data_IF_246006646480
#
_entry.id   IF_246006646480
#
_cell.length_a   1.000
_cell.length_b   1.000
_cell.length_c   1.000
_cell.angle_alpha   90.00
_cell.angle_beta   90.00
_cell.angle_gamma   90.00
#
_symmetry.space_group_name_H-M   'P 1'
#
loop_
_entity.id
_entity.type
_entity.pdbx_description
1 polymer ?
#
# COMPACT_ATOMS: atom_id res chain seq x y z
N UNK A 1 -2.99 2.69 -12.54
CA UNK A 1 -3.50 3.75 -12.05
C UNK A 1 -2.59 4.13 -11.02
N UNK A 2 -1.91 5.41 -10.57
CA UNK A 2 -1.20 5.75 -9.77
C UNK A 2 -1.84 5.91 -8.16
N UNK A 3 -1.09 5.85 -6.73
CA UNK A 3 -1.73 5.69 -5.83
C UNK A 3 -1.81 6.94 -5.52
N UNK A 4 -2.72 7.54 -5.15
CA UNK A 4 -2.80 8.95 -3.95
C UNK A 4 -2.81 8.95 -3.05
N UNK A 5 -1.98 10.19 -2.42
CA UNK A 5 -1.74 10.29 -0.91
C UNK A 5 -3.13 10.28 -0.25
N UNK A 6 -4.20 10.76 -0.88
CA UNK A 6 -5.38 10.71 -0.11
C UNK A 6 -6.27 8.94 -0.17
N UNK A 7 -6.28 8.46 -1.07
CA UNK A 7 -6.66 6.97 -1.26
C UNK A 7 -5.77 6.17 -0.04
N UNK A 8 -4.31 6.76 0.29
CA UNK A 8 -3.55 5.73 0.54
C UNK A 8 -3.95 6.30 2.32
N UNK A 9 -4.19 7.49 2.63
CA UNK A 9 -4.58 7.96 4.23
C UNK A 9 -5.94 7.40 4.74
N UNK A 10 -6.91 7.03 3.61
CA UNK A 10 -7.96 6.66 3.73
C UNK A 10 -7.54 5.58 3.94
N UNK A 11 -7.29 4.50 3.66
CA UNK A 11 -6.98 2.87 3.91
C UNK A 11 -7.23 2.67 4.89
N UNK A 12 -7.91 1.66 5.51
CA UNK A 12 -8.06 1.07 7.08
C UNK A 12 -7.21 -0.11 6.82
N UNK A 13 -6.44 -0.72 7.97
CA UNK A 13 -5.72 -1.62 8.23
C UNK A 13 -6.87 -2.99 7.83
N UNK A 14 -6.36 -3.65 6.90
CA UNK A 14 -7.25 -5.32 6.96
C UNK A 14 -6.91 -6.14 7.78
N UNK A 15 -7.70 -7.40 8.14
CA UNK A 15 -7.19 -8.29 8.78
C UNK A 15 -5.70 -8.96 8.41
N UNK A 16 -5.27 -8.71 6.74
CA UNK A 16 -4.64 -9.32 6.50
C UNK A 16 -3.54 -8.62 5.82
N UNK A 17 -2.23 -8.56 5.48
CA UNK A 17 -1.82 -7.64 4.43
C UNK A 17 -1.94 -7.22 3.42
N UNK A 18 -2.32 -6.08 2.52
CA UNK A 18 -3.07 -5.68 1.57
C UNK A 18 -2.06 -5.18 0.32
N UNK A 19 -1.43 -5.49 -0.64
CA UNK A 19 -0.63 -4.84 -1.89
C UNK A 19 -1.40 -4.16 -2.06
N UNK A 20 -0.63 -2.63 -2.67
CA UNK A 20 -1.62 -1.91 -3.72
C UNK A 20 -0.34 -1.54 -4.46
N UNK A 21 -0.72 -2.35 -5.46
CA UNK A 21 0.13 -1.52 -6.60
C UNK A 21 -0.15 0.04 -7.08
N UNK A 22 1.26 0.50 -6.76
CA UNK A 22 1.40 1.78 -7.92
C UNK A 22 2.08 1.40 -9.33
N UNK A 23 2.94 2.46 -9.94
CA UNK A 23 3.89 2.20 -11.15
C UNK A 23 4.70 1.89 -10.96
N UNK A 24 5.76 1.11 -12.21
CA UNK A 24 6.65 0.60 -12.60
C UNK A 24 7.57 -0.38 -11.12
N UNK A 25 6.40 -1.23 -11.24
CA UNK A 25 6.91 -2.24 -9.74
C UNK A 25 6.81 -2.09 -8.28
N UNK A 26 6.76 -0.18 -8.25
CA UNK A 26 6.47 0.33 -6.84
C UNK A 26 5.32 -0.23 -6.25
N UNK A 27 4.82 -0.63 -4.84
CA UNK A 27 3.89 -1.30 -4.11
C UNK A 27 3.88 -0.62 -2.81
N UNK A 28 2.58 -0.19 -2.22
CA UNK A 28 2.59 -0.17 -0.64
C UNK A 28 2.13 -1.55 -0.10
N UNK A 29 2.75 -1.69 1.01
CA UNK A 29 2.29 -2.97 1.56
C UNK A 29 1.50 -2.52 2.95
N UNK A 30 0.17 -2.62 3.25
CA UNK A 30 -0.32 -1.88 4.31
C UNK A 30 -0.29 -3.49 5.52
N UNK A 31 -0.08 -3.60 6.44
CA UNK A 31 -0.20 -4.82 7.20
C UNK A 31 -1.44 -4.58 8.53
N UNK A 32 -2.00 -5.39 9.31
CA UNK A 32 -3.23 -5.62 10.14
C UNK A 32 -2.77 -4.51 10.91
N UNK A 33 -1.50 -4.39 11.22
CA UNK A 33 -1.31 -3.68 12.59
C UNK A 33 -0.90 -2.02 12.44
N UNK A 34 -1.73 -1.72 11.02
CA UNK A 34 -1.43 -0.30 10.47
C UNK A 34 -0.62 -0.75 9.97
N UNK A 35 0.95 -0.70 10.52
CA UNK A 35 2.21 -0.36 9.12
C UNK A 35 1.75 -0.56 7.92
N UNK A 36 2.59 0.97 7.18
CA UNK A 36 2.39 0.95 5.98
C UNK A 36 4.14 1.00 5.43
N UNK A 37 4.31 0.37 4.57
CA UNK A 37 5.54 0.24 3.83
C UNK A 37 5.93 0.00 2.73
N UNK A 38 6.67 0.86 1.83
CA UNK A 38 6.80 0.85 0.55
C UNK A 38 8.31 -0.31 -0.19
N UNK A 39 7.70 -0.96 -0.74
CA UNK A 39 8.40 -2.00 -1.52
C UNK A 39 8.39 -1.73 -2.98
N UNK A 40 9.92 -1.53 -3.51
CA UNK A 40 9.82 -1.93 -5.23
C UNK A 40 10.00 -2.86 -5.55
N UNK A 41 9.54 -4.24 -6.61
CA UNK A 41 9.95 -5.41 -7.09
C UNK A 41 10.70 -5.08 -8.63
N UNK A 42 11.94 -5.03 -8.68
CA UNK A 42 12.59 -5.03 -9.47
C UNK A 42 12.68 -6.69 -10.25
#
# INVERSE_FOLDING_TARGET
MSLNDSKIRKLKPYSRPVKLSDSHGLYLLVNPGGSRIWYLKY
#
